data_IF_004970510482
#
_entry.id   IF_004970510482
#
_cell.length_a   1.000
_cell.length_b   1.000
_cell.length_c   1.000
_cell.angle_alpha   90.00
_cell.angle_beta   90.00
_cell.angle_gamma   90.00
#
_symmetry.space_group_name_H-M   'P 1'
#
loop_
_entity.id
_entity.type
_entity.pdbx_description
1 polymer ?
#
# COMPACT_ATOMS: atom_id res chain seq x y z
N UNK A 1 -4.72 -6.55 -36.79
CA UNK A 1 -5.11 -5.59 -35.39
C UNK A 1 -5.49 -6.13 -34.31
N UNK A 2 -5.65 -6.38 -33.05
CA UNK A 2 -6.42 -6.49 -32.07
C UNK A 2 -7.98 -5.74 -31.84
N UNK A 3 -8.82 -6.51 -32.02
CA UNK A 3 -9.88 -5.52 -32.06
C UNK A 3 -10.13 -4.56 -30.54
N UNK A 4 -10.32 -3.14 -30.71
CA UNK A 4 -10.46 -2.56 -29.43
C UNK A 4 -11.52 -3.21 -28.62
N UNK A 5 -12.48 -3.33 -28.67
CA UNK A 5 -13.02 -4.16 -27.31
C UNK A 5 -12.37 -5.30 -26.25
N UNK A 6 -11.64 -6.24 -27.50
CA UNK A 6 -10.55 -6.88 -26.92
C UNK A 6 -9.66 -5.98 -25.99
N UNK A 7 -8.82 -4.96 -26.52
CA UNK A 7 -7.94 -4.55 -25.43
C UNK A 7 -8.38 -3.88 -24.12
N UNK A 8 -9.44 -3.69 -24.56
CA UNK A 8 -10.29 -3.09 -23.17
C UNK A 8 -10.72 -4.02 -22.10
N UNK A 9 -11.04 -5.17 -22.34
CA UNK A 9 -11.23 -6.12 -21.40
C UNK A 9 -10.05 -6.70 -20.82
N UNK A 10 -8.85 -6.93 -21.53
CA UNK A 10 -7.16 -7.24 -21.36
C UNK A 10 -7.06 -6.23 -20.19
N UNK A 11 -7.24 -5.01 -20.19
CA UNK A 11 -6.69 -3.88 -19.48
C UNK A 11 -7.93 -4.04 -18.13
N UNK A 12 -8.85 -4.37 -17.76
CA UNK A 12 -9.93 -4.67 -17.24
C UNK A 12 -9.06 -5.79 -16.23
N UNK A 13 -9.25 -6.73 -16.80
CA UNK A 13 -8.64 -7.95 -16.67
C UNK A 13 -7.06 -7.86 -15.53
N UNK A 14 -6.20 -7.26 -16.25
CA UNK A 14 -4.84 -6.79 -15.69
C UNK A 14 -4.86 -6.10 -14.68
N UNK A 15 -5.75 -4.92 -14.35
CA UNK A 15 -6.34 -4.03 -13.00
C UNK A 15 -6.55 -4.78 -12.00
N UNK A 16 -8.22 -5.86 -12.74
CA UNK A 16 -8.45 -6.95 -11.47
C UNK A 16 -7.72 -7.50 -11.27
N UNK A 17 -6.05 -8.18 -11.74
CA UNK A 17 -5.48 -9.30 -11.18
C UNK A 17 -4.72 -8.53 -10.19
N UNK A 18 -3.88 -6.93 -11.05
CA UNK A 18 -3.15 -6.51 -9.76
C UNK A 18 -4.01 -5.83 -8.35
N UNK A 19 -5.10 -6.00 -8.58
CA UNK A 19 -5.79 -5.20 -7.37
C UNK A 19 -6.06 -6.57 -6.60
N UNK A 20 -5.87 -7.77 -7.12
CA UNK A 20 -6.38 -9.16 -6.35
C UNK A 20 -4.96 -9.32 -5.21
N UNK A 21 -3.74 -9.30 -6.62
CA UNK A 21 -2.60 -8.98 -5.64
C UNK A 21 -2.33 -8.25 -4.77
N UNK A 22 -3.17 -7.15 -5.04
CA UNK A 22 -2.42 -5.78 -3.59
C UNK A 22 -3.02 -6.17 -2.94
N UNK A 23 -4.43 -6.80 -2.70
CA UNK A 23 -5.01 -7.39 -1.61
C UNK A 23 -3.84 -8.53 -0.58
N UNK A 24 -3.79 -9.48 -1.23
CA UNK A 24 -3.07 -10.49 -1.06
C UNK A 24 -1.42 -9.86 -0.08
N UNK A 25 -0.80 -8.80 -1.22
CA UNK A 25 0.35 -8.34 -0.24
C UNK A 25 0.32 -7.57 0.94
N UNK A 26 -0.93 -6.75 0.74
CA UNK A 26 -2.01 -6.17 2.14
C UNK A 26 -1.91 -7.40 3.36
N UNK A 27 -2.42 -8.37 3.01
CA UNK A 27 -2.37 -9.55 3.79
C UNK A 27 -1.04 -10.03 4.61
N UNK A 28 -0.13 -10.08 3.82
CA UNK A 28 0.77 -10.70 4.16
C UNK A 28 1.47 -9.78 4.88
N UNK A 29 1.36 -8.25 5.05
CA UNK A 29 1.94 -7.36 5.84
C UNK A 29 1.18 -7.05 7.06
N UNK A 30 0.21 -7.70 7.05
CA UNK A 30 -1.07 -7.42 8.36
C UNK A 30 -0.71 -8.72 9.09
N UNK A 31 0.21 -9.53 8.28
CA UNK A 31 0.01 -10.71 9.54
C UNK A 31 1.87 -10.91 9.87
N UNK A 32 2.71 -9.67 9.48
CA UNK A 32 4.18 -9.36 9.82
C UNK A 32 3.92 -8.15 10.66
N UNK A 33 3.16 -7.53 11.32
CA UNK A 33 3.20 -6.07 11.99
C UNK A 33 4.45 -5.39 12.38
N UNK A 34 5.93 -6.26 12.78
CA UNK A 34 7.00 -6.03 13.16
C UNK A 34 7.61 -5.09 11.70
N UNK A 35 7.05 -5.85 10.56
CA UNK A 35 7.90 -5.21 9.41
C UNK A 35 7.93 -3.94 9.15
N UNK A 36 6.24 -3.08 10.13
CA UNK A 36 5.95 -1.97 10.01
C UNK A 36 7.04 -0.70 10.49
N UNK A 37 7.53 -0.82 11.80
CA UNK A 37 8.32 -0.65 12.44
C UNK A 37 9.69 -0.53 11.79
N UNK A 38 10.08 -1.02 10.94
CA UNK A 38 11.65 -0.84 10.14
C UNK A 38 11.35 0.08 8.91
N UNK A 39 12.43 1.14 8.66
CA UNK A 39 12.08 2.53 8.03
C UNK A 39 12.02 1.93 6.83
N UNK A 40 11.17 2.34 6.26
CA UNK A 40 10.49 2.40 4.51
C UNK A 40 9.84 3.62 4.04
N UNK A 41 9.60 3.56 2.37
CA UNK A 41 8.96 4.61 2.02
C UNK A 41 7.56 4.03 1.44
N UNK A 42 6.35 4.95 2.25
CA UNK A 42 5.30 4.37 1.40
C UNK A 42 4.60 5.69 0.93
N UNK A 43 3.40 5.00 -0.05
CA UNK A 43 3.22 6.14 -0.54
C UNK A 43 1.63 6.44 -0.16
N UNK A 44 1.26 7.51 -0.33
CA UNK A 44 -0.12 8.26 0.38
C UNK A 44 -0.89 9.04 -0.27
N UNK A 45 -2.02 9.67 -0.17
CA UNK A 45 -2.49 10.46 -1.01
C UNK A 45 -1.91 11.86 -0.71
N UNK A 46 -0.38 11.96 -0.12
CA UNK A 46 0.53 13.44 0.24
C UNK A 46 1.72 12.98 -0.69
N UNK A 47 1.94 11.35 -1.31
CA UNK A 47 2.72 11.35 -1.99
C UNK A 47 4.18 10.31 -0.96
N UNK A 48 5.63 10.23 -1.66
CA UNK A 48 5.89 9.44 -0.55
C UNK A 48 6.39 10.03 0.80
N UNK A 49 6.27 9.14 1.62
CA UNK A 49 6.52 9.00 2.69
C UNK A 49 7.77 8.22 3.61
N UNK A 50 8.10 8.71 4.93
CA UNK A 50 9.13 7.40 4.99
C UNK A 50 8.43 7.33 6.42
N UNK A 51 8.31 6.35 6.64
CA UNK A 51 7.73 5.22 8.15
C UNK A 51 8.81 4.33 8.65
N UNK A 52 8.04 3.97 10.00
CA UNK A 52 9.16 2.98 10.57
C UNK A 52 9.86 3.94 11.59
N UNK A 53 11.12 3.28 12.24
CA UNK A 53 11.49 4.18 13.19
C UNK A 53 13.11 3.15 13.15
N UNK A 54 12.99 1.99 13.38
CA UNK A 54 14.41 0.91 13.03
C UNK A 54 14.97 0.97 11.85
N UNK A 55 16.34 0.63 11.88
CA UNK A 55 17.32 0.91 10.56
C UNK A 55 17.04 -1.17 10.34
N UNK A 56 16.55 -1.11 8.76
CA UNK A 56 16.67 -2.85 8.50
C UNK A 56 18.07 -3.36 8.59
N UNK A 57 17.75 -4.79 9.25
CA UNK A 57 18.69 -4.99 9.14
C UNK A 57 19.56 -5.50 7.80
N UNK A 58 20.51 -5.53 7.48
CA UNK A 58 21.44 -5.27 6.59
C UNK A 58 21.18 -6.07 5.31
N UNK A 59 21.07 -7.29 5.67
CA UNK A 59 20.83 -8.81 4.80
C UNK A 59 19.10 -9.13 4.28
N UNK A 60 18.42 -8.46 5.23
CA UNK A 60 16.64 -8.68 5.21
C UNK A 60 15.99 -7.30 4.02
N UNK A 61 15.61 -8.01 2.87
CA UNK A 61 14.68 -7.37 2.46
C UNK A 61 13.79 -6.99 2.79
N UNK A 62 13.24 -6.13 4.08
CA UNK A 62 12.02 -5.59 4.50
C UNK A 62 10.97 -5.61 3.46
N UNK A 63 10.28 -6.27 3.69
CA UNK A 63 8.79 -6.10 2.73
C UNK A 63 8.13 -5.52 3.47
N UNK A 64 8.08 -4.19 4.21
CA UNK A 64 7.07 -3.72 5.03
C UNK A 64 6.16 -2.75 4.03
N UNK A 65 6.32 -2.70 2.58
CA UNK A 65 5.30 -2.23 1.87
C UNK A 65 4.94 -3.13 0.43
N UNK A 66 3.67 -2.76 0.16
CA UNK A 66 3.01 -3.36 -1.25
C UNK A 66 4.07 -3.20 -2.71
N UNK A 67 3.87 -3.93 -3.56
CA UNK A 67 3.99 -3.37 -4.70
C UNK A 67 3.62 -1.88 -5.37
N UNK A 68 2.13 -1.62 -4.82
CA UNK A 68 1.64 -0.12 -5.34
C UNK A 68 2.03 0.95 -3.85
N UNK A 69 2.94 0.34 -2.91
CA UNK A 69 3.73 0.95 -1.74
C UNK A 69 2.61 1.38 -0.32
N UNK A 70 2.15 0.73 -0.29
CA UNK A 70 0.81 0.72 0.98
C UNK A 70 1.41 0.17 2.07
N UNK A 71 1.32 0.90 3.36
CA UNK A 71 1.85 -0.03 4.38
C UNK A 71 0.67 0.28 5.81
N UNK A 72 0.38 -0.20 6.35
CA UNK A 72 -0.54 -0.46 7.05
C UNK A 72 -0.77 1.08 8.10
N UNK A 73 0.22 1.89 7.81
CA UNK A 73 -0.09 2.89 8.80
C UNK A 73 -0.38 4.20 8.16
N UNK A 74 -0.20 4.13 6.74
CA UNK A 74 -0.92 4.72 5.80
C UNK A 74 -2.60 5.37 6.10
N UNK A 75 -3.06 3.86 5.97
CA UNK A 75 -4.60 3.67 6.78
C UNK A 75 -4.59 4.16 8.15
N UNK A 76 -3.94 4.10 8.89
CA UNK A 76 -4.41 4.79 10.05
C UNK A 76 -4.31 6.02 10.00
N UNK A 77 -3.29 7.28 9.47
CA UNK A 77 -3.14 8.47 9.06
C UNK A 77 -4.68 8.81 8.47
N UNK A 78 -4.85 7.97 7.49
CA UNK A 78 -6.21 8.77 7.07
C UNK A 78 -7.10 8.73 7.74
N UNK A 79 -7.05 7.98 8.87
CA UNK A 79 -8.50 8.06 9.40
C UNK A 79 -8.27 9.61 10.59
N UNK A 80 -7.17 9.05 11.07
CA UNK A 80 -6.51 10.76 12.23
C UNK A 80 -6.85 11.93 11.49
N UNK A 81 -6.81 12.41 10.23
CA UNK A 81 -6.83 13.32 9.41
C UNK A 81 -8.61 13.55 9.00
N UNK A 82 -9.70 13.16 9.56
CA UNK A 82 -11.25 13.60 9.50
C UNK A 82 -11.15 14.47 10.30
N UNK A 83 -11.21 15.96 10.15
CA UNK A 83 -11.65 16.89 11.27
C UNK A 83 -12.55 16.35 11.78
N UNK A 84 -12.80 16.38 13.25
CA UNK A 84 -14.13 16.09 14.03
C UNK A 84 -14.31 17.49 13.66
N UNK A 85 -16.26 17.32 13.25
CA UNK A 85 -16.66 18.97 13.18
C UNK A 85 -17.63 19.38 14.84
N UNK A 86 -17.04 20.86 14.82
CA UNK A 86 -17.20 21.06 15.90
C UNK A 86 -18.55 20.87 16.76
N UNK A 87 -18.99 20.56 17.60
CA UNK A 87 -19.36 20.38 18.44
C UNK A 87 -20.48 21.83 18.38
N UNK A 88 -21.98 21.64 17.89
CA UNK A 88 -23.12 22.73 17.96
C UNK A 88 -23.07 23.27 19.43
#
# INVERSE_FOLDING_TARGET
MIPTPLRRLFKRLQRFTANLRELEERRALLDRPWEEDFLHWACDDHGWQLHGHFVPPPRRRASSVTSQGWCPGTAARTHQKRPVPPAR
#
